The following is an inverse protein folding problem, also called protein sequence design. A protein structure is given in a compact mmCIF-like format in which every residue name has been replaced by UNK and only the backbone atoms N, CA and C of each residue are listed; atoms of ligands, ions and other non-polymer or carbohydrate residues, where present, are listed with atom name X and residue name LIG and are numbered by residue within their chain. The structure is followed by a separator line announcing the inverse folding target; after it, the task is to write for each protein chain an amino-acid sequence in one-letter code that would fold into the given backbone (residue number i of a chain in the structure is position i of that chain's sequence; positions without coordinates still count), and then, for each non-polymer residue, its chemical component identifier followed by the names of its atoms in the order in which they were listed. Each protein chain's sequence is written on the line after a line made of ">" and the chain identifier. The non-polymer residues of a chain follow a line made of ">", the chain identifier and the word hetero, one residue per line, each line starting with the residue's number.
data_IF_562998547343
#
_entry.id   IF_562998547343
#
_cell.length_a   1.000
_cell.length_b   1.000
_cell.length_c   1.000
_cell.angle_alpha   90.00
_cell.angle_beta   90.00
_cell.angle_gamma   90.00
#
_symmetry.space_group_name_H-M   'P 1'
#
loop_
_entity.id
_entity.type
_entity.pdbx_description
1 polymer ?
#
# COMPACT_ATOMS: atom_id res chain seq x y z
N UNK A 1 -22.38 8.40 -9.86
CA UNK A 1 -21.36 7.11 -9.56
C UNK A 1 -19.79 8.30 -9.28
N UNK A 2 -19.44 8.61 -8.02
CA UNK A 2 -18.20 9.50 -7.95
C UNK A 2 -16.94 8.65 -8.33
N UNK A 3 -16.34 8.67 -9.12
CA UNK A 3 -15.17 8.49 -9.28
C UNK A 3 -14.03 8.93 -8.19
N UNK A 4 -13.73 8.05 -7.19
CA UNK A 4 -12.44 8.58 -6.24
C UNK A 4 -11.23 8.45 -7.35
N UNK A 5 -11.38 9.78 -7.70
CA UNK A 5 -9.71 9.84 -8.49
C UNK A 5 -9.10 9.96 -6.74
N UNK A 6 -8.77 8.93 -6.80
CA UNK A 6 -7.61 8.04 -5.94
C UNK A 6 -6.00 8.73 -5.91
N UNK A 7 -6.05 9.91 -5.98
CA UNK A 7 -4.69 10.92 -5.80
C UNK A 7 -4.08 10.18 -5.18
N UNK A 8 -3.11 9.46 -5.08
CA UNK A 8 -1.60 9.08 -4.30
C UNK A 8 -1.43 10.46 -3.63
N UNK A 9 -1.13 9.90 -2.31
CA UNK A 9 -0.51 11.31 -1.69
C UNK A 9 0.80 12.04 -1.90
N UNK A 10 0.78 13.20 -2.48
CA UNK A 10 2.44 13.74 -2.79
C UNK A 10 3.40 13.67 -2.17
N UNK A 11 4.43 13.09 -2.42
CA UNK A 11 5.37 12.88 -2.14
C UNK A 11 6.26 14.01 -1.30
N UNK A 12 6.47 14.33 -0.37
CA UNK A 12 7.31 15.21 0.34
C UNK A 12 8.77 15.01 0.36
N UNK A 13 9.89 14.94 -0.61
CA UNK A 13 11.15 15.09 -0.42
C UNK A 13 11.68 15.23 0.70
N UNK A 14 11.60 16.29 1.95
CA UNK A 14 12.01 17.03 2.78
C UNK A 14 11.77 15.44 3.77
N UNK A 15 10.56 15.05 3.86
CA UNK A 15 10.15 13.84 4.63
C UNK A 15 11.01 12.69 4.31
N UNK A 16 11.36 11.83 5.76
CA UNK A 16 11.78 10.24 5.36
C UNK A 16 10.75 9.72 3.99
N UNK A 17 11.40 9.16 3.54
CA UNK A 17 10.18 8.47 2.74
C UNK A 17 10.95 6.76 2.05
N UNK A 18 9.98 6.09 1.72
CA UNK A 18 9.84 4.79 1.60
C UNK A 18 9.55 4.11 0.50
N UNK A 19 10.22 2.95 0.60
CA UNK A 19 9.78 2.41 -1.36
C UNK A 19 9.48 0.72 -0.16
N UNK A 20 8.25 0.92 -1.45
CA UNK A 20 7.14 0.01 -1.02
C UNK A 20 7.24 -1.04 -1.58
N UNK A 21 7.28 -2.34 -1.87
CA UNK A 21 7.15 -3.70 -2.83
C UNK A 21 5.66 -4.41 -2.85
N UNK A 22 4.66 -4.31 -3.45
CA UNK A 22 3.54 -4.83 -3.22
C UNK A 22 3.67 -5.93 -4.38
N UNK A 23 3.71 -7.03 -3.77
CA UNK A 23 3.11 -8.24 -4.88
C UNK A 23 2.02 -8.77 -4.77
N UNK A 24 1.32 -8.20 -6.23
CA UNK A 24 -0.11 -8.64 -6.60
C UNK A 24 -0.49 -9.90 -6.48
N UNK A 25 -1.72 -10.48 -6.19
CA UNK A 25 -2.07 -12.23 -6.20
C UNK A 25 -1.79 -12.55 -7.68
N UNK A 26 -1.76 -11.67 -8.81
CA UNK A 26 -1.61 -12.24 -10.09
C UNK A 26 -0.02 -12.70 -10.41
N UNK A 27 0.68 -12.41 -9.43
CA UNK A 27 2.32 -12.45 -9.68
C UNK A 27 2.76 -11.15 -10.32
N UNK A 28 2.05 -10.34 -10.45
CA UNK A 28 2.81 -8.89 -11.18
C UNK A 28 3.19 -8.31 -9.54
N UNK A 29 4.31 -7.81 -9.53
CA UNK A 29 4.89 -6.79 -8.43
C UNK A 29 4.84 -5.45 -8.93
N UNK A 30 4.34 -4.78 -7.96
CA UNK A 30 4.05 -3.00 -8.29
C UNK A 30 5.14 -2.42 -7.00
N UNK A 31 5.80 -1.09 -7.01
CA UNK A 31 6.50 -0.43 -6.31
C UNK A 31 6.23 1.05 -6.05
N UNK A 32 5.97 1.28 -5.26
CA UNK A 32 5.36 2.78 -4.83
C UNK A 32 6.55 3.58 -3.85
N UNK A 33 6.97 4.77 -4.35
CA UNK A 33 7.73 5.77 -3.25
C UNK A 33 6.63 6.51 -2.40
N UNK A 34 6.58 6.06 -1.27
CA UNK A 34 5.71 6.97 -0.26
C UNK A 34 6.48 7.39 0.78
N UNK A 35 5.71 8.99 2.23
CA UNK A 35 6.72 9.12 2.87
C UNK A 35 6.36 8.31 3.94
N UNK A 36 6.81 7.94 5.27
CA UNK A 36 6.76 7.00 6.55
C UNK A 36 5.53 7.76 7.07
N UNK A 37 4.86 9.25 6.82
CA UNK A 37 3.95 9.62 7.76
C UNK A 37 2.62 9.04 6.82
N UNK A 38 2.57 8.39 5.10
CA UNK A 38 1.47 8.55 4.60
C UNK A 38 0.84 7.05 5.68
N UNK A 39 -0.66 7.57 5.29
CA UNK A 39 -1.46 6.27 5.56
C UNK A 39 -1.54 4.94 5.16
N UNK A 40 -1.77 3.54 5.65
CA UNK A 40 -1.79 2.66 4.70
C UNK A 40 -2.77 2.24 3.32
N UNK A 41 -4.03 3.33 3.81
CA UNK A 41 -4.85 3.93 2.97
C UNK A 41 -4.02 3.70 1.15
N UNK A 42 -3.53 4.39 1.01
CA UNK A 42 -2.39 5.16 0.22
C UNK A 42 -1.72 3.81 -0.49
N UNK A 43 -1.34 2.44 -0.14
CA UNK A 43 -1.44 1.64 -0.70
C UNK A 43 -2.84 0.62 -1.32
N UNK A 44 -3.33 0.47 -0.68
CA UNK A 44 -4.61 -0.38 -0.94
C UNK A 44 -5.23 1.02 -2.51
N UNK A 45 -4.72 1.96 -2.48
CA UNK A 45 -5.65 2.78 -3.49
C UNK A 45 -4.73 3.07 -4.64
N UNK A 46 -3.26 2.99 -4.19
CA UNK A 46 -2.42 2.12 -5.10
C UNK A 46 -2.53 0.81 -5.99
N UNK A 47 -3.03 0.55 -5.29
CA UNK A 47 -3.31 -1.22 -5.86
C UNK A 47 -4.69 -0.98 -7.06
N UNK A 48 -5.74 -0.41 -6.32
CA UNK A 48 -6.76 -0.25 -6.66
C UNK A 48 -6.80 0.74 -8.44
N UNK A 49 -5.76 1.93 -8.38
CA UNK A 49 -5.78 2.50 -9.00
C UNK A 49 -4.92 1.78 -10.33
N UNK A 50 -3.87 0.90 -10.05
CA UNK A 50 -3.29 -0.17 -11.46
C UNK A 50 -3.82 -1.23 -11.40
N UNK A 51 -5.04 -1.60 -11.24
CA UNK A 51 -5.57 -2.83 -11.16
C UNK A 51 -7.43 -2.21 -10.68
N UNK A 52 -8.46 -2.76 -11.82
CA UNK A 52 -9.35 -2.25 -11.71
C UNK A 52 -9.71 -4.15 -10.50
N UNK A 53 -9.51 -4.24 -9.19
CA UNK A 53 -9.78 -5.47 -8.79
C UNK A 53 -11.34 -5.36 -8.28
N UNK A 54 -12.18 -5.83 -8.01
CA UNK A 54 -13.58 -5.96 -7.42
C UNK A 54 -13.35 -6.66 -6.39
N UNK A 55 -12.31 -7.83 -6.06
CA UNK A 55 -12.41 -8.87 -5.26
C UNK A 55 -12.09 -7.88 -4.05
N UNK A 56 -12.75 -8.57 -3.02
CA UNK A 56 -11.88 -7.90 -1.57
C UNK A 56 -10.89 -8.46 -1.40
N UNK A 57 -9.64 -7.74 -0.68
CA UNK A 57 -8.55 -8.24 -0.60
C UNK A 57 -7.78 -7.31 0.77
N UNK A 58 -6.65 -8.00 1.67
CA UNK A 58 -6.40 -7.76 2.09
C UNK A 58 -4.77 -7.79 2.15
N UNK A 59 -3.87 -6.65 2.60
CA UNK A 59 -2.60 -6.35 2.36
C UNK A 59 -1.58 -7.41 3.35
N UNK A 60 -0.46 -7.57 3.03
CA UNK A 60 0.31 -8.70 4.36
C UNK A 60 1.61 -8.10 4.36
N UNK A 61 2.68 -7.67 5.04
CA UNK A 61 3.93 -7.53 5.22
C UNK A 61 4.29 -9.14 4.92
N UNK A 62 5.38 -9.27 4.28
CA UNK A 62 5.92 -10.79 3.58
C UNK A 62 6.60 -11.18 5.18
N UNK A 63 7.59 -10.05 5.83
CA UNK A 63 8.52 -10.40 6.71
C UNK A 63 8.96 -9.15 7.39
N UNK A 64 8.42 -9.50 9.18
CA UNK A 64 7.44 -10.71 9.90
C UNK A 64 6.33 -10.40 9.22
N UNK A 65 5.38 -11.63 9.03
CA UNK A 65 4.10 -11.51 8.69
C UNK A 65 3.43 -11.20 9.29
N UNK A 66 2.68 -9.26 8.74
CA UNK A 66 1.85 -9.15 9.43
C UNK A 66 0.58 -8.39 8.86
N UNK A 67 -0.42 -8.97 9.22
CA UNK A 67 -1.86 -7.99 8.30
C UNK A 67 -2.06 -6.47 8.39
N UNK A 68 -1.86 -5.93 7.41
CA UNK A 68 -2.05 -4.55 7.32
C UNK A 68 -3.86 -4.02 7.17
N UNK A 69 -4.53 -4.82 8.58
CA UNK A 69 -5.64 -4.59 8.98
C UNK A 69 -5.93 -2.56 8.77
N UNK A 70 -5.29 -2.23 9.51
CA UNK A 70 -5.93 -0.62 10.36
C UNK A 70 -5.07 0.07 8.61
N UNK A 71 -6.20 0.78 7.95
CA UNK A 71 -5.83 1.53 6.64
C UNK A 71 -5.59 2.70 7.20
N UNK A 72 -6.08 3.38 8.28
CA UNK A 72 -5.94 4.64 8.92
C UNK A 72 -4.36 4.86 9.69
N UNK A 73 -3.50 3.52 10.28
CA UNK A 73 -2.63 3.73 10.48
C UNK A 73 -1.46 4.04 9.47
N UNK A 74 -0.48 5.14 9.86
CA UNK A 74 0.58 5.21 8.80
C UNK A 74 1.20 4.12 8.70
N UNK A 75 2.70 3.99 7.75
CA UNK A 75 2.93 3.12 6.83
C UNK A 75 4.16 3.07 8.27
N UNK A 76 4.57 4.05 8.58
CA UNK A 76 5.65 3.52 9.96
C UNK A 76 4.74 2.95 11.07
N UNK A 77 4.14 3.35 11.36
CA UNK A 77 3.33 2.71 12.42
C UNK A 77 3.02 0.88 12.24
N UNK A 78 2.49 0.82 11.36
CA UNK A 78 2.28 -0.21 10.31
C UNK A 78 3.60 -1.14 10.50
N UNK A 79 4.48 -0.82 10.50
CA UNK A 79 6.24 -1.41 10.16
C UNK A 79 6.05 -1.68 8.58
N UNK A 80 5.26 -0.83 7.88
CA UNK A 80 5.79 -1.01 6.39
C UNK A 80 6.80 0.07 5.75
N UNK A 81 7.93 -0.12 6.23
CA UNK A 81 9.13 0.50 5.85
C UNK A 81 10.47 -0.03 4.76
N UNK A 82 10.46 0.08 3.82
CA UNK A 82 11.03 -0.43 2.55
C UNK A 82 11.16 -1.99 2.66
N UNK A 83 10.48 -2.41 3.03
CA UNK A 83 9.38 -3.68 2.90
C UNK A 83 8.68 -4.11 1.63
N UNK A 84 8.14 -5.65 1.58
CA UNK A 84 7.58 -5.72 0.55
C UNK A 84 6.09 -6.49 1.26
N UNK A 85 5.42 -5.73 0.70
CA UNK A 85 3.72 -6.42 1.20
C UNK A 85 3.11 -7.23 0.03
N UNK A 86 2.26 -8.20 0.50
CA UNK A 86 1.60 -9.32 -0.58
C UNK A 86 0.17 -9.07 -0.29
N UNK A 87 -0.30 -8.70 -1.75
CA UNK A 87 -2.24 -8.96 -1.93
C UNK A 87 -2.62 -10.47 -1.39
N UNK A 88 -3.61 -10.58 -0.88
CA UNK A 88 -4.39 -12.08 -0.74
C UNK A 88 -6.10 -11.56 -0.48
N UNK A 89 -6.30 -12.37 -1.20
CA UNK A 89 -8.26 -12.13 -1.57
C UNK A 89 -8.61 -12.74 -0.40
N UNK A 90 -9.58 -12.31 0.19
CA UNK A 90 -10.01 -12.52 1.29
C UNK A 90 -11.68 -13.44 0.89
#
# INVERSE_FOLDING_TARGET
>A
AQKKNVELPKLDESQPTTNVQIRLSDGWRLVVKLNQSHPVSALYDFVSANRQESRPFVLQIAMPPKQLQHKNKTLKDEGVINTTVMQRFI
#
